data_IF_109850724240
#
_entry.id   IF_109850724240
#
_cell.length_a   1.000
_cell.length_b   1.000
_cell.length_c   1.000
_cell.angle_alpha   90.00
_cell.angle_beta   90.00
_cell.angle_gamma   90.00
#
_symmetry.space_group_name_H-M   'P 1'
#
loop_
_entity.id
_entity.type
_entity.pdbx_description
1 polymer ?
#
# COMPACT_ATOMS: atom_id res chain seq x y z
N UNK A 1 -42.68 29.00 4.14
CA UNK A 1 -43.09 27.62 3.95
C UNK A 1 -42.66 26.72 3.05
N UNK A 2 -43.41 25.50 2.88
CA UNK A 2 -43.05 24.34 3.82
C UNK A 2 -41.86 23.54 3.13
N UNK A 3 -41.35 22.35 3.43
CA UNK A 3 -42.03 21.73 5.03
C UNK A 3 -41.12 20.50 4.99
N UNK A 4 -40.59 19.60 6.34
CA UNK A 4 -40.21 18.22 5.78
C UNK A 4 -41.63 17.67 6.57
N UNK A 5 -41.84 16.09 5.50
CA UNK A 5 -42.72 15.25 6.13
C UNK A 5 -41.92 14.16 6.70
N UNK A 6 -42.11 14.06 8.18
CA UNK A 6 -41.51 13.11 9.10
C UNK A 6 -42.50 12.20 8.87
N UNK A 7 -42.60 10.77 8.80
CA UNK A 7 -43.35 10.00 9.47
C UNK A 7 -43.73 8.77 8.30
N UNK A 8 -43.36 7.05 9.00
CA UNK A 8 -44.40 6.50 9.33
C UNK A 8 -43.93 5.03 10.49
N UNK A 9 -44.33 5.32 11.38
CA UNK A 9 -44.28 4.42 12.47
C UNK A 9 -46.17 4.04 12.36
N UNK A 10 -45.87 2.70 12.01
CA UNK A 10 -47.39 1.79 12.42
C UNK A 10 -47.27 0.77 13.19
N UNK A 11 -48.54 0.64 13.93
CA UNK A 11 -48.59 0.06 15.34
C UNK A 11 -48.48 -1.23 14.58
N UNK A 12 -48.30 -2.40 15.67
CA UNK A 12 -48.98 -3.04 15.82
C UNK A 12 -49.20 -3.89 17.58
N UNK A 13 -50.39 -3.68 18.37
CA UNK A 13 -50.27 -3.83 19.61
C UNK A 13 -52.20 -4.82 19.93
N UNK A 14 -52.09 -5.96 20.81
CA UNK A 14 -53.22 -6.49 21.01
C UNK A 14 -52.35 -7.89 21.88
N UNK A 15 -52.16 -8.49 22.46
CA UNK A 15 -52.94 -8.26 24.20
C UNK A 15 -52.25 -9.53 25.13
N UNK A 16 -52.70 -9.73 26.68
CA UNK A 16 -53.61 -8.47 27.12
C UNK A 16 -54.52 -9.49 28.13
N UNK A 17 -54.30 -10.17 29.11
CA UNK A 17 -54.07 -10.92 30.06
C UNK A 17 -53.16 -12.10 30.81
N UNK A 18 -52.76 -12.33 32.13
CA UNK A 18 -53.50 -11.77 33.24
C UNK A 18 -53.12 -13.10 34.34
N UNK A 19 -52.51 -12.81 35.11
CA UNK A 19 -52.52 -14.14 36.19
C UNK A 19 -51.37 -13.76 37.58
N UNK A 20 -51.56 -14.66 38.74
CA UNK A 20 -50.79 -14.25 39.72
C UNK A 20 -50.06 -15.26 40.26
N UNK A 21 -48.58 -15.13 40.91
CA UNK A 21 -47.99 -15.68 41.87
C UNK A 21 -48.32 -17.09 42.74
N UNK A 22 -47.37 -17.90 42.91
CA UNK A 22 -46.54 -17.03 44.14
C UNK A 22 -45.25 -17.34 44.59
N UNK A 23 -44.39 -16.33 45.55
CA UNK A 23 -43.05 -16.52 46.40
C UNK A 23 -42.72 -18.00 46.54
N UNK A 24 -41.16 -18.09 46.40
CA UNK A 24 -40.82 -19.01 47.26
C UNK A 24 -39.00 -18.02 47.31
N UNK A 25 -38.45 -18.41 48.61
CA UNK A 25 -37.77 -16.84 48.83
C UNK A 25 -36.37 -17.78 49.66
N UNK A 26 -35.21 -17.59 49.40
CA UNK A 26 -34.09 -17.67 50.05
C UNK A 26 -32.87 -17.40 49.21
N UNK A 27 -32.32 -15.77 50.25
CA UNK A 27 -31.32 -15.85 51.20
C UNK A 27 -29.98 -16.82 50.69
N UNK A 28 -28.80 -16.52 51.05
CA UNK A 28 -27.87 -15.31 51.01
C UNK A 28 -26.76 -15.33 50.18
N UNK A 29 -26.03 -14.26 49.91
CA UNK A 29 -25.33 -13.14 50.37
C UNK A 29 -24.82 -12.15 49.91
N UNK A 30 -24.76 -10.69 50.42
CA UNK A 30 -23.69 -9.40 50.48
C UNK A 30 -22.33 -10.07 50.76
N UNK A 31 -21.27 -9.07 49.85
CA UNK A 31 -20.68 -7.83 50.23
C UNK A 31 -19.17 -8.26 49.69
N UNK A 32 -18.45 -7.30 48.67
CA UNK A 32 -18.36 -6.18 48.83
C UNK A 32 -17.64 -5.50 47.22
N UNK A 33 -17.59 -4.89 46.97
CA UNK A 33 -17.22 -3.53 46.06
C UNK A 33 -16.15 -3.20 46.20
N UNK A 34 -15.19 -3.43 45.07
CA UNK A 34 -14.23 -2.46 44.29
C UNK A 34 -14.05 -2.42 43.16
N UNK A 35 -14.43 -1.87 41.81
CA UNK A 35 -14.23 -0.16 41.41
C UNK A 35 -12.86 -0.21 41.09
N UNK A 36 -12.75 -0.52 39.38
CA UNK A 36 -12.32 0.42 38.37
C UNK A 36 -12.82 0.22 37.00
N UNK A 37 -13.94 0.72 37.21
CA UNK A 37 -14.34 0.38 35.30
C UNK A 37 -13.98 1.95 34.71
N UNK A 38 -13.36 2.25 34.33
CA UNK A 38 -12.79 3.50 33.97
C UNK A 38 -11.20 3.99 32.31
N UNK A 39 -11.18 3.06 31.85
CA UNK A 39 -10.45 3.18 30.44
C UNK A 39 -10.87 2.63 29.33
N UNK A 40 -11.54 2.17 28.69
CA UNK A 40 -11.79 1.48 27.49
C UNK A 40 -12.48 2.31 26.64
N UNK A 41 -13.25 3.55 26.75
CA UNK A 41 -13.66 4.01 25.31
C UNK A 41 -13.41 5.27 25.18
N UNK A 42 -12.36 5.40 24.57
CA UNK A 42 -11.99 6.63 23.66
C UNK A 42 -11.07 6.71 23.09
N UNK A 43 -10.60 5.23 22.46
CA UNK A 43 -9.75 5.16 21.00
C UNK A 43 -10.67 4.79 19.57
N UNK A 44 -11.20 4.16 19.64
CA UNK A 44 -12.50 3.94 18.75
C UNK A 44 -13.24 4.95 18.10
N UNK A 45 -13.40 6.13 18.51
CA UNK A 45 -14.17 7.47 17.66
C UNK A 45 -13.72 8.07 16.70
N UNK A 46 -11.76 8.21 17.05
CA UNK A 46 -10.86 9.22 15.91
C UNK A 46 -10.90 9.25 14.85
N UNK A 47 -10.61 7.95 14.01
CA UNK A 47 -10.32 7.84 13.61
C UNK A 47 -11.43 7.41 11.70
N UNK A 48 -12.58 7.62 12.31
CA UNK A 48 -13.65 7.16 11.46
C UNK A 48 -14.53 8.63 11.30
N UNK A 49 -14.01 9.79 12.05
CA UNK A 49 -14.66 10.69 11.60
C UNK A 49 -14.25 12.01 11.02
N UNK A 50 -12.60 11.22 10.59
CA UNK A 50 -12.03 12.38 9.63
C UNK A 50 -12.21 12.03 7.82
N UNK A 51 -12.50 10.42 7.59
CA UNK A 51 -12.46 10.36 6.40
C UNK A 51 -13.78 10.94 5.63
N UNK A 52 -14.61 11.86 6.24
CA UNK A 52 -15.45 12.53 5.13
C UNK A 52 -15.31 14.09 4.99
N UNK A 53 -14.12 14.73 5.91
CA UNK A 53 -14.03 15.71 5.99
C UNK A 53 -13.44 16.73 4.65
N UNK A 54 -12.40 15.47 4.34
CA UNK A 54 -11.42 15.85 2.87
C UNK A 54 -12.03 15.69 1.89
N UNK A 55 -13.49 15.40 1.83
CA UNK A 55 -13.96 15.00 0.36
C UNK A 55 -14.95 16.89 -0.02
N UNK A 56 -15.10 17.40 1.21
CA UNK A 56 -16.00 18.45 1.26
C UNK A 56 -15.41 20.06 0.52
N UNK A 57 -13.90 20.18 0.38
CA UNK A 57 -13.42 21.17 0.13
C UNK A 57 -12.51 21.43 -1.04
N UNK A 58 -13.08 20.63 -2.13
CA UNK A 58 -12.80 20.76 -3.89
C UNK A 58 -14.19 21.68 -4.85
N UNK A 59 -14.85 22.50 -4.12
CA UNK A 59 -15.77 22.93 -5.20
C UNK A 59 -16.45 24.36 -4.39
N UNK A 60 -15.26 25.44 -5.45
CA UNK A 60 -16.13 26.46 -5.18
C UNK A 60 -14.59 27.55 -5.75
N UNK A 61 -14.62 27.48 -7.29
CA UNK A 61 -14.44 28.45 -7.98
C UNK A 61 -13.96 28.45 -9.48
N UNK A 62 -14.91 28.91 -10.35
CA UNK A 62 -14.76 29.19 -11.84
C UNK A 62 -14.64 30.72 -12.00
N UNK A 63 -13.66 31.41 -12.44
CA UNK A 63 -13.72 32.35 -13.75
C UNK A 63 -12.63 32.59 -14.50
N UNK A 64 -12.71 32.88 -15.53
CA UNK A 64 -11.14 33.52 -16.60
C UNK A 64 -11.06 34.39 -16.75
N UNK A 65 -9.87 34.63 -17.44
CA UNK A 65 -9.41 36.03 -18.66
C UNK A 65 -7.62 35.54 -19.00
N UNK A 66 -7.34 35.86 -20.25
CA UNK A 66 -6.05 35.55 -21.12
C UNK A 66 -5.66 36.70 -21.63
N UNK A 67 -4.44 36.84 -22.15
CA UNK A 67 -3.30 36.14 -21.80
C UNK A 67 -2.09 37.16 -21.34
N UNK A 68 -0.89 36.85 -21.52
CA UNK A 68 0.41 37.31 -21.60
C UNK A 68 1.26 37.76 -20.61
N UNK A 69 2.19 37.19 -20.35
CA UNK A 69 3.73 38.05 -20.14
C UNK A 69 5.11 36.73 -19.89
N UNK A 70 6.23 37.29 -20.48
CA UNK A 70 7.01 36.19 -20.60
C UNK A 70 7.79 36.26 -19.48
N UNK A 71 8.23 34.83 -18.60
CA UNK A 71 9.00 34.83 -17.46
C UNK A 71 9.36 33.48 -17.42
N UNK A 72 10.65 33.83 -18.00
CA UNK A 72 11.43 32.59 -17.96
C UNK A 72 12.09 32.01 -16.67
N UNK A 73 11.64 31.68 -15.49
CA UNK A 73 12.41 30.87 -14.10
C UNK A 73 12.48 29.83 -14.95
N UNK A 74 13.75 29.02 -15.08
CA UNK A 74 14.39 27.97 -15.32
C UNK A 74 14.25 27.25 -12.93
N UNK A 75 13.21 27.01 -12.74
CA UNK A 75 13.28 26.26 -11.80
C UNK A 75 14.13 25.42 -11.49
N UNK A 76 14.87 25.44 -10.06
CA UNK A 76 15.60 23.82 -9.94
C UNK A 76 14.25 22.81 -9.99
N UNK A 77 14.39 22.15 -11.21
CA UNK A 77 14.01 21.14 -11.17
C UNK A 77 13.85 20.04 -10.15
N UNK A 78 13.22 19.86 -8.97
CA UNK A 78 13.36 19.03 -7.91
C UNK A 78 13.28 17.43 -8.49
N UNK A 79 14.16 16.85 -8.26
CA UNK A 79 14.36 15.75 -8.66
C UNK A 79 13.86 14.78 -7.57
N UNK A 80 12.93 13.61 -8.12
CA UNK A 80 12.96 12.41 -7.24
C UNK A 80 13.78 11.06 -7.24
N UNK A 81 14.43 11.05 -6.22
CA UNK A 81 15.40 9.72 -6.18
C UNK A 81 14.66 8.44 -5.61
N UNK A 82 14.92 7.43 -6.55
CA UNK A 82 14.02 6.28 -5.93
C UNK A 82 15.37 5.18 -5.94
N UNK A 83 14.49 4.07 -5.17
CA UNK A 83 15.69 2.99 -4.86
C UNK A 83 15.17 1.90 -4.78
N UNK A 84 14.67 1.37 -5.96
CA UNK A 84 13.64 0.55 -5.97
C UNK A 84 13.86 -0.94 -4.83
N UNK A 85 15.16 -1.43 -5.53
CA UNK A 85 16.37 -2.49 -4.72
C UNK A 85 16.83 -2.38 -3.86
N UNK A 86 16.90 -1.12 -2.99
CA UNK A 86 17.40 -0.92 -2.00
C UNK A 86 16.76 -1.78 -0.51
N UNK A 87 15.47 -2.44 -0.51
CA UNK A 87 14.75 -3.16 -0.13
C UNK A 87 14.93 -4.32 0.30
N UNK A 88 16.16 -5.10 -0.49
CA UNK A 88 17.04 -6.02 -0.78
C UNK A 88 18.48 -6.39 -0.44
N UNK A 89 19.12 -4.73 -0.40
CA UNK A 89 20.45 -4.79 0.29
C UNK A 89 20.80 -5.00 1.42
N UNK A 90 21.69 -5.88 1.28
CA UNK A 90 21.97 -6.72 3.01
C UNK A 90 22.81 -5.57 3.69
N UNK A 91 23.60 -4.63 3.16
CA UNK A 91 24.40 -3.62 3.08
C UNK A 91 23.39 -2.17 4.24
N UNK A 92 22.80 -1.92 4.13
CA UNK A 92 21.77 -0.62 4.32
C UNK A 92 20.95 -1.41 5.26
N UNK A 93 21.50 -1.57 6.62
CA UNK A 93 20.73 -2.17 7.23
C UNK A 93 19.65 -0.98 8.40
N UNK A 94 19.89 0.11 8.28
CA UNK A 94 19.63 1.48 8.42
C UNK A 94 18.07 2.10 7.80
N UNK A 95 18.12 1.24 6.40
CA UNK A 95 16.78 1.67 5.87
C UNK A 95 15.80 1.41 7.03
N UNK A 96 14.59 1.61 6.74
CA UNK A 96 13.19 1.23 7.18
C UNK A 96 12.05 1.29 6.10
N UNK A 97 10.89 0.04 6.54
CA UNK A 97 10.30 0.10 5.35
C UNK A 97 8.55 -0.27 5.74
N UNK A 98 7.81 -0.04 5.39
CA UNK A 98 6.21 -0.69 5.61
C UNK A 98 6.23 -2.40 4.80
N UNK A 99 5.60 -3.06 5.31
CA UNK A 99 4.97 -4.38 4.22
C UNK A 99 3.77 -4.83 4.06
N UNK A 100 3.23 -4.70 2.96
CA UNK A 100 1.89 -5.09 2.87
C UNK A 100 2.02 -6.83 2.23
N UNK A 101 1.19 -7.47 2.64
CA UNK A 101 1.42 -9.13 2.05
C UNK A 101 -0.34 -8.94 1.28
N UNK A 102 -0.27 -9.76 0.39
CA UNK A 102 -1.83 -9.81 -0.08
C UNK A 102 -2.00 -11.34 -0.73
N UNK A 103 -2.57 -11.43 -1.18
CA UNK A 103 -3.46 -12.87 -1.30
C UNK A 103 -3.09 -13.41 -2.45
N UNK A 104 -1.37 -13.53 -2.69
CA UNK A 104 -0.86 -14.29 -4.29
C UNK A 104 0.25 -15.38 -3.25
N UNK A 105 0.23 -16.62 -3.92
CA UNK A 105 2.10 -17.33 -3.48
C UNK A 105 3.09 -16.64 -3.37
N UNK A 106 3.36 -16.75 -2.06
CA UNK A 106 4.70 -16.21 -1.76
C UNK A 106 6.01 -17.10 -1.68
N UNK A 107 5.66 -18.45 -2.48
CA UNK A 107 6.77 -19.20 -1.95
C UNK A 107 8.33 -18.92 -2.71
N UNK A 108 8.18 -18.08 -4.03
CA UNK A 108 9.18 -17.83 -4.75
C UNK A 108 9.80 -16.82 -4.62
N UNK A 109 8.88 -15.74 -3.66
CA UNK A 109 9.77 -14.13 -2.63
C UNK A 109 9.85 -14.65 -1.80
N UNK A 110 9.99 -15.96 -1.25
CA UNK A 110 9.89 -16.06 0.47
C UNK A 110 11.34 -15.46 0.65
N UNK A 111 12.66 -15.33 0.30
CA UNK A 111 14.02 -14.85 0.80
C UNK A 111 13.79 -13.47 0.99
N UNK A 112 13.26 -12.32 -0.22
CA UNK A 112 12.70 -11.33 -0.04
C UNK A 112 11.62 -10.45 0.80
N UNK A 113 10.85 -12.09 1.30
CA UNK A 113 10.15 -12.02 2.60
C UNK A 113 10.50 -11.78 3.52
N UNK A 114 11.61 -12.40 3.83
CA UNK A 114 12.37 -12.11 5.39
C UNK A 114 13.21 -11.56 5.72
N UNK A 115 13.96 -10.84 4.26
CA UNK A 115 14.62 -9.53 4.00
C UNK A 115 13.95 -8.38 4.77
N UNK A 116 12.84 -8.11 4.00
CA UNK A 116 12.17 -6.81 3.71
C UNK A 116 11.05 -7.02 5.20
N UNK A 117 11.07 -8.33 5.61
CA UNK A 117 9.62 -8.00 7.04
C UNK A 117 10.87 -8.27 8.16
N UNK A 118 12.28 -7.97 8.59
CA UNK A 118 13.09 -7.82 9.30
C UNK A 118 13.72 -6.61 9.47
N UNK A 119 13.47 -5.83 8.32
CA UNK A 119 13.86 -4.29 8.12
C UNK A 119 12.52 -3.63 7.85
N UNK A 120 11.09 -3.64 7.97
CA UNK A 120 9.95 -3.48 8.02
C UNK A 120 9.80 -2.81 9.46
N UNK A 121 9.22 -1.61 9.74
CA UNK A 121 8.88 -1.39 11.05
C UNK A 121 7.63 -1.23 11.14
N UNK A 122 6.38 -1.66 10.35
CA UNK A 122 5.06 -2.00 10.15
C UNK A 122 4.90 -2.94 9.37
N UNK A 123 4.41 -4.27 9.40
CA UNK A 123 3.76 -5.24 9.01
C UNK A 123 2.14 -5.58 8.82
N UNK A 124 1.24 -5.13 7.65
CA UNK A 124 -0.27 -5.46 7.30
C UNK A 124 -0.29 -7.21 6.93
N UNK A 125 -1.29 -8.03 6.78
CA UNK A 125 -1.52 -8.63 5.39
C UNK A 125 -2.85 -8.41 5.76
N UNK A 126 -3.50 -8.11 3.93
CA UNK A 126 -4.47 -7.96 3.25
C UNK A 126 -5.18 -9.18 3.16
N UNK A 127 -6.17 -9.41 3.85
CA UNK A 127 -7.30 -10.39 4.17
C UNK A 127 -6.52 -12.12 3.86
N UNK A 128 -6.74 -12.44 2.97
CA UNK A 128 -6.10 -14.32 2.04
C UNK A 128 -4.25 -14.09 2.60
N UNK A 129 -4.16 -12.22 2.12
CA UNK A 129 -2.54 -12.72 2.63
C UNK A 129 -1.85 -12.87 3.32
N UNK A 130 -2.69 -13.16 4.68
CA UNK A 130 -2.41 -13.55 5.96
C UNK A 130 -2.46 -15.39 6.15
N UNK A 131 -3.50 -15.85 5.08
CA UNK A 131 -2.93 -17.33 4.75
C UNK A 131 -1.63 -17.63 4.11
N UNK A 132 -1.36 -16.91 2.64
CA UNK A 132 -0.07 -16.82 2.25
C UNK A 132 0.61 -16.54 3.29
N UNK A 133 1.34 -15.70 4.11
CA UNK A 133 2.02 -15.32 5.31
C UNK A 133 2.17 -16.97 6.07
N UNK A 134 0.61 -17.43 6.24
CA UNK A 134 0.88 -18.56 7.41
C UNK A 134 1.72 -19.52 6.74
N UNK A 135 1.38 -20.18 5.49
CA UNK A 135 1.71 -21.10 4.65
C UNK A 135 3.40 -20.68 3.91
N UNK A 136 3.61 -19.84 3.66
CA UNK A 136 4.41 -19.46 3.11
C UNK A 136 5.85 -19.71 4.93
N UNK A 137 5.16 -19.44 5.68
CA UNK A 137 6.39 -19.62 7.20
C UNK A 137 5.86 -20.76 7.71
N UNK A 138 5.15 -21.76 6.92
CA UNK A 138 5.03 -23.13 8.03
C UNK A 138 6.62 -23.85 8.52
N UNK A 139 6.53 -24.18 10.03
CA UNK A 139 7.56 -25.00 10.47
C UNK A 139 8.46 -23.55 11.58
N UNK A 140 8.14 -21.84 11.09
CA UNK A 140 8.13 -21.06 11.88
C UNK A 140 7.70 -19.30 11.97
N UNK A 141 5.91 -20.20 11.75
CA UNK A 141 4.98 -18.86 11.72
C UNK A 141 4.89 -18.08 13.05
N UNK A 142 5.52 -18.72 14.23
CA UNK A 142 5.42 -17.93 15.74
C UNK A 142 6.38 -16.85 15.48
N UNK A 143 7.51 -16.87 14.54
CA UNK A 143 8.56 -15.50 13.92
C UNK A 143 7.90 -14.62 13.39
N UNK A 144 6.72 -14.83 12.36
CA UNK A 144 6.31 -14.01 11.61
C UNK A 144 4.56 -13.64 11.48
N UNK A 145 4.46 -12.82 12.96
CA UNK A 145 3.13 -12.33 13.10
C UNK A 145 3.22 -10.75 12.66
N UNK A 146 2.32 -10.60 11.66
CA UNK A 146 2.41 -9.15 10.48
C UNK A 146 1.74 -8.03 12.54
N UNK A 147 1.64 -6.88 12.53
CA UNK A 147 1.22 -6.05 13.20
C UNK A 147 -0.54 -5.90 13.07
N UNK A 148 -0.65 -5.50 11.65
CA UNK A 148 -2.16 -5.36 11.16
C UNK A 148 -2.45 -6.90 10.72
N UNK A 149 -3.86 -7.35 10.46
CA UNK A 149 -4.64 -8.40 9.40
C UNK A 149 -5.93 -7.56 9.22
N UNK A 150 -5.80 -6.76 7.84
CA UNK A 150 -6.93 -6.14 7.12
C UNK A 150 -7.70 -6.40 6.12
N UNK A 151 -9.30 -6.57 6.50
CA UNK A 151 -10.05 -6.90 5.28
C UNK A 151 -11.35 -7.11 5.06
N UNK A 152 -12.62 -7.44 4.56
CA UNK A 152 -13.66 -7.85 4.73
C UNK A 152 -13.77 -9.40 5.68
N UNK A 153 -12.51 -10.26 5.28
CA UNK A 153 -12.39 -11.62 5.88
C UNK A 153 -12.89 -12.23 4.94
N UNK A 154 -13.57 -12.48 3.89
CA UNK A 154 -13.90 -12.98 2.93
C UNK A 154 -12.97 -14.10 2.33
N UNK A 155 -11.78 -14.24 2.62
CA UNK A 155 -10.50 -15.21 1.81
C UNK A 155 -9.64 -15.30 3.28
N UNK A 156 -9.44 -14.24 4.25
CA UNK A 156 -8.84 -14.86 5.20
C UNK A 156 -9.56 -16.70 6.13
N UNK A 157 -8.97 -17.97 6.06
CA UNK A 157 -9.46 -18.85 7.15
C UNK A 157 -9.69 -18.50 8.53
N UNK A 158 -10.95 -19.15 9.32
CA UNK A 158 -11.15 -18.68 10.16
C UNK A 158 -9.82 -19.16 11.15
N UNK A 159 -9.17 -19.99 11.53
CA UNK A 159 -8.46 -21.15 12.01
C UNK A 159 -6.67 -19.59 11.78
N UNK A 160 -6.40 -19.20 10.55
CA UNK A 160 -5.55 -18.23 10.48
C UNK A 160 -5.86 -17.02 10.89
N UNK A 161 -7.23 -16.64 11.22
CA UNK A 161 -7.45 -15.17 11.36
C UNK A 161 -7.31 -15.25 12.82
N UNK A 162 -7.92 -16.19 13.46
CA UNK A 162 -8.10 -16.38 15.15
C UNK A 162 -6.14 -17.22 15.50
N UNK A 163 -5.55 -17.23 14.46
CA UNK A 163 -4.07 -17.32 15.17
C UNK A 163 -3.65 -16.52 15.48
N UNK A 164 -3.29 -14.87 14.28
CA UNK A 164 -2.79 -14.22 14.20
C UNK A 164 -3.48 -13.39 15.47
N UNK A 165 -4.75 -13.38 15.31
CA UNK A 165 -5.63 -12.29 16.71
C UNK A 165 -5.14 -12.62 18.20
N UNK A 166 -4.71 -14.07 17.97
CA UNK A 166 -4.63 -14.95 19.62
C UNK A 166 -2.83 -14.80 19.48
N UNK A 167 -2.00 -14.19 18.88
CA UNK A 167 -0.70 -13.66 18.77
C UNK A 167 -0.41 -12.51 18.94
N UNK A 168 -1.49 -11.93 18.88
CA UNK A 168 -1.53 -10.20 19.20
C UNK A 168 -1.72 -9.20 18.11
N UNK A 169 -1.72 -9.84 16.71
CA UNK A 169 -2.02 -9.09 15.37
C UNK A 169 -3.26 -8.29 15.62
N UNK A 170 -3.44 -6.83 15.40
CA UNK A 170 -4.06 -6.11 15.41
C UNK A 170 -4.89 -6.49 14.25
N UNK A 171 -6.55 -6.55 14.59
CA UNK A 171 -7.74 -7.08 13.45
C UNK A 171 -8.17 -5.80 13.30
N UNK A 172 -8.70 -5.78 11.85
CA UNK A 172 -9.38 -4.26 11.39
C UNK A 172 -10.12 -4.75 10.29
N UNK A 173 -11.39 -4.66 10.76
CA UNK A 173 -12.65 -4.76 9.31
C UNK A 173 -12.38 -4.09 8.69
N UNK A 174 -12.68 -3.91 7.38
CA UNK A 174 -12.62 -2.94 6.12
C UNK A 174 -13.83 -3.37 5.62
N UNK A 175 -15.41 -3.45 5.61
CA UNK A 175 -16.20 -3.88 4.96
C UNK A 175 -16.51 -3.40 3.50
N UNK A 176 -15.73 -2.21 3.07
CA UNK A 176 -16.27 -1.20 2.11
C UNK A 176 -15.84 -2.39 0.98
N UNK A 177 -16.88 -2.14 -0.14
CA UNK A 177 -16.94 -2.66 -1.19
C UNK A 177 -16.65 -1.80 -2.70
N UNK A 178 -16.38 -0.62 -2.01
CA UNK A 178 -16.33 0.24 -3.39
C UNK A 178 -14.31 0.05 -3.60
N UNK A 179 -13.70 -0.55 -2.82
CA UNK A 179 -12.46 -0.52 -2.67
C UNK A 179 -11.98 -2.15 -2.30
N UNK A 180 -10.80 -1.98 -2.94
CA UNK A 180 -10.38 -3.90 -2.71
C UNK A 180 -9.35 -3.22 -1.57
N UNK A 181 -9.34 -4.62 -0.91
CA UNK A 181 -8.13 -5.00 0.51
C UNK A 181 -7.05 -4.33 0.53
N UNK A 182 -6.30 -4.55 -0.83
CA UNK A 182 -4.99 -3.64 -0.94
C UNK A 182 -4.89 -2.41 -0.78
N UNK A 183 -6.21 -1.31 -1.78
CA UNK A 183 -6.58 0.45 -1.08
C UNK A 183 -7.08 -0.07 0.13
N UNK A 184 -7.43 -0.76 0.57
CA UNK A 184 -8.06 -0.56 2.06
C UNK A 184 -6.99 -1.04 3.16
N UNK A 185 -6.15 -1.57 2.95
CA UNK A 185 -4.98 -1.76 4.05
C UNK A 185 -3.88 -0.81 3.58
N UNK A 186 -3.67 -0.42 2.53
CA UNK A 186 -2.72 0.85 2.31
C UNK A 186 -3.00 2.07 3.18
N UNK A 187 -4.25 2.73 2.64
CA UNK A 187 -4.94 3.67 3.96
C UNK A 187 -4.43 3.55 5.10
N UNK A 188 -4.89 2.08 5.71
CA UNK A 188 -4.66 1.93 6.97
C UNK A 188 -2.96 2.01 7.49
N UNK A 189 -2.30 1.45 6.65
CA UNK A 189 -1.24 1.62 7.03
C UNK A 189 -0.41 2.90 6.72
N UNK A 190 -0.71 4.19 5.33
CA UNK A 190 -0.27 5.17 5.55
C UNK A 190 -1.18 6.19 6.84
N UNK A 191 -2.22 6.23 7.16
CA UNK A 191 -2.29 6.56 8.28
C UNK A 191 -1.58 6.20 9.56
N UNK A 192 -1.65 4.93 9.47
CA UNK A 192 -0.77 4.12 10.91
C UNK A 192 1.27 5.11 10.88
N UNK A 193 1.23 4.80 9.85
CA UNK A 193 3.19 5.55 9.62
C UNK A 193 2.75 6.99 10.17
N UNK A 194 1.73 8.15 9.78
CA UNK A 194 1.55 8.83 10.26
C UNK A 194 1.35 9.53 11.61
N UNK A 195 0.31 8.78 11.57
CA UNK A 195 0.12 8.70 13.55
C UNK A 195 1.18 8.70 14.14
N UNK A 196 1.47 7.27 14.16
CA UNK A 196 2.62 7.35 14.93
C UNK A 196 4.12 7.53 14.71
N UNK A 197 4.13 8.54 13.37
CA UNK A 197 5.01 9.34 13.34
C UNK A 197 6.43 8.76 12.89
N UNK A 198 5.99 7.20 12.27
CA UNK A 198 6.98 6.27 11.77
C UNK A 198 7.43 6.71 10.24
N UNK A 199 9.13 7.13 10.00
CA UNK A 199 9.70 7.30 8.82
C UNK A 199 10.19 6.01 8.25
N UNK A 200 9.79 5.82 7.27
CA UNK A 200 10.44 4.87 6.25
C UNK A 200 10.88 4.96 4.39
N UNK A 201 11.63 4.46 3.96
CA UNK A 201 11.57 4.92 2.68
C UNK A 201 10.60 4.26 1.85
N UNK A 202 9.91 3.44 1.93
CA UNK A 202 8.47 2.80 0.94
C UNK A 202 7.60 2.23 1.44
N UNK A 203 6.82 1.66 1.37
CA UNK A 203 5.66 0.59 1.20
C UNK A 203 5.86 -0.44 0.60
N UNK A 204 6.73 -1.38 0.67
CA UNK A 204 7.10 -2.78 -0.28
C UNK A 204 5.40 -3.66 -0.14
N UNK A 205 5.38 -3.93 -1.30
CA UNK A 205 3.96 -4.59 -1.12
C UNK A 205 4.22 -5.87 -2.30
N UNK A 206 4.14 -7.25 -1.55
CA UNK A 206 4.56 -8.61 -1.87
C UNK A 206 3.26 -9.70 -2.67
N UNK A 207 3.13 -9.49 -3.25
CA UNK A 207 1.68 -10.57 -3.91
C UNK A 207 0.97 -9.73 -5.10
N UNK A 208 1.50 -8.40 -5.36
CA UNK A 208 0.65 -7.64 -5.98
C UNK A 208 0.22 -7.60 -7.47
N UNK A 209 0.62 -8.63 -8.13
CA UNK A 209 0.43 -9.04 -9.45
C UNK A 209 0.13 -10.91 -9.20
N UNK A 210 -0.50 -11.27 -10.18
CA UNK A 210 -0.76 -12.74 -10.47
C UNK A 210 -1.60 -13.33 -10.99
N UNK A 211 -2.51 -14.18 -11.02
CA UNK A 211 -3.33 -15.08 -11.78
C UNK A 211 -4.83 -14.01 -11.98
N UNK A 212 -5.64 -13.29 -11.14
CA UNK A 212 -6.31 -12.57 -11.52
C UNK A 212 -5.74 -11.15 -12.08
N UNK A 213 -5.57 -11.05 -12.97
CA UNK A 213 -5.76 -9.88 -14.23
C UNK A 213 -6.32 -8.73 -13.93
N UNK A 214 -7.60 -8.76 -13.50
CA UNK A 214 -8.22 -7.58 -12.54
C UNK A 214 -8.12 -6.98 -11.29
N UNK A 215 -7.67 -8.20 -10.80
CA UNK A 215 -6.95 -7.44 -9.15
C UNK A 215 -5.22 -7.18 -9.61
N UNK A 216 -4.62 -7.39 -10.59
CA UNK A 216 -3.29 -6.57 -11.01
C UNK A 216 -4.02 -5.68 -11.76
N UNK A 217 -4.41 -5.13 -11.91
CA UNK A 217 -4.95 -3.41 -12.88
C UNK A 217 -5.32 -2.79 -11.81
N UNK A 218 -6.30 -3.42 -10.99
CA UNK A 218 -6.84 -3.01 -9.36
C UNK A 218 -5.61 -2.39 -8.46
N UNK A 219 -4.30 -3.29 -8.54
CA UNK A 219 -3.15 -3.46 -7.74
C UNK A 219 -2.27 -1.97 -7.94
N UNK A 220 -2.49 -1.84 -9.93
CA UNK A 220 -2.00 -0.52 -10.37
C UNK A 220 -2.59 0.93 -9.85
N UNK A 221 -4.05 0.50 -10.00
CA UNK A 221 -5.13 1.89 -9.61
C UNK A 221 -4.84 1.89 -8.22
N UNK A 222 -4.39 0.87 -7.23
CA UNK A 222 -3.98 1.66 -5.89
C UNK A 222 -2.79 2.49 -5.65
N UNK A 223 -1.86 2.46 -7.28
CA UNK A 223 -0.54 3.37 -7.14
C UNK A 223 -0.96 5.00 -7.39
N UNK A 224 -2.01 4.77 -8.41
CA UNK A 224 -2.66 6.37 -8.43
C UNK A 224 -3.58 6.79 -6.77
N UNK A 225 -3.80 6.06 -6.21
CA UNK A 225 -4.87 6.23 -5.14
C UNK A 225 -3.73 6.34 -3.70
N UNK A 226 -2.30 5.94 -3.85
CA UNK A 226 -1.56 6.11 -3.63
C UNK A 226 -0.37 7.76 -3.47
N UNK A 227 -0.73 7.59 -4.94
CA UNK A 227 0.06 9.09 -5.35
C UNK A 227 -0.51 10.46 -5.00
N UNK A 228 -2.11 9.96 -4.76
CA UNK A 228 -2.91 11.28 -4.39
C UNK A 228 -2.87 11.40 -2.92
N UNK A 229 -2.69 10.44 -2.35
CA UNK A 229 -2.26 10.19 -0.21
C UNK A 229 -1.24 10.79 0.05
N UNK A 230 -0.10 10.27 -0.32
CA UNK A 230 0.93 10.32 0.12
C UNK A 230 2.44 9.89 -1.01
N UNK A 231 3.28 11.11 -0.72
CA UNK A 231 4.57 11.44 -1.47
C UNK A 231 5.87 9.68 -1.48
N UNK A 232 5.39 9.07 -0.31
CA UNK A 232 5.96 7.99 0.10
C UNK A 232 5.54 6.88 -0.90
N UNK A 233 7.08 6.44 -1.57
CA UNK A 233 7.02 5.82 -2.53
C UNK A 233 6.41 3.92 -2.32
N UNK A 234 5.73 3.28 -3.67
CA UNK A 234 5.20 2.38 -2.73
C UNK A 234 5.57 1.13 -4.27
N UNK A 235 6.20 0.25 -3.90
CA UNK A 235 6.69 -1.11 -4.63
C UNK A 235 5.82 -2.27 -4.54
N UNK A 236 5.25 -2.01 -5.83
CA UNK A 236 4.63 -3.89 -6.24
C UNK A 236 5.24 -4.71 -6.46
N UNK A 237 5.79 -5.72 -6.39
CA UNK A 237 6.71 -6.76 -6.28
C UNK A 237 5.43 -8.48 -6.25
N UNK A 238 6.21 -9.03 -7.54
CA UNK A 238 5.30 -10.15 -8.34
C UNK A 238 6.31 -10.75 -8.98
N UNK A 239 6.26 -11.96 -8.99
CA UNK A 239 7.31 -12.94 -10.09
C UNK A 239 8.38 -12.25 -10.37
N UNK A 240 9.86 -11.65 -9.79
CA UNK A 240 11.06 -11.38 -9.80
C UNK A 240 10.71 -10.02 -10.93
N UNK A 241 9.35 -9.19 -10.38
CA UNK A 241 9.21 -8.00 -10.98
C UNK A 241 8.84 -6.98 -10.18
N UNK A 242 9.07 -5.92 -10.10
CA UNK A 242 8.97 -4.97 -9.30
C UNK A 242 8.37 -3.73 -10.71
N UNK A 243 7.35 -3.06 -9.52
CA UNK A 243 6.87 -1.87 -10.14
C UNK A 243 6.07 -0.56 -9.28
N UNK A 244 6.84 0.97 -9.75
CA UNK A 244 6.18 1.78 -8.76
C UNK A 244 5.14 2.54 -10.07
N UNK A 245 4.56 3.82 -9.88
CA UNK A 245 4.25 4.90 -10.17
C UNK A 245 4.82 5.77 -10.41
N UNK A 246 5.45 6.70 -11.06
CA UNK A 246 5.95 7.74 -11.78
C UNK A 246 5.39 9.02 -11.33
N UNK A 247 5.20 9.86 -10.60
CA UNK A 247 4.68 11.06 -10.68
C UNK A 247 4.78 12.07 -12.13
N UNK A 248 3.95 12.83 -12.09
CA UNK A 248 4.56 14.37 -13.18
C UNK A 248 6.10 14.43 -12.83
N UNK A 249 6.76 14.86 -13.55
CA UNK A 249 7.97 15.46 -13.23
C UNK A 249 9.20 14.87 -13.60
N UNK A 250 10.22 15.10 -13.09
CA UNK A 250 11.77 14.59 -13.19
C UNK A 250 12.16 13.38 -12.17
N UNK A 251 12.50 12.17 -12.65
CA UNK A 251 13.17 11.24 -11.35
C UNK A 251 14.57 10.69 -11.62
N UNK A 252 15.17 10.40 -10.79
CA UNK A 252 16.35 9.92 -10.55
C UNK A 252 16.03 7.95 -10.23
N UNK A 253 16.26 7.29 -10.80
CA UNK A 253 16.31 5.96 -10.16
C UNK A 253 17.59 5.19 -10.33
N UNK A 254 18.44 4.78 -8.54
CA UNK A 254 19.41 4.12 -8.81
C UNK A 254 19.09 2.50 -9.64
N UNK A 255 20.02 2.10 -10.19
CA UNK A 255 20.20 0.83 -10.57
C UNK A 255 21.44 -0.06 -10.46
N UNK A 256 22.47 0.31 -9.30
CA UNK A 256 23.32 0.26 -9.12
C UNK A 256 23.30 -0.97 -7.93
N UNK A 257 22.54 -1.27 -7.17
CA UNK A 257 22.51 -2.22 -6.30
C UNK A 257 23.07 -3.95 -6.98
N UNK A 258 23.26 -4.34 -8.24
CA UNK A 258 23.90 -5.62 -8.67
C UNK A 258 22.68 -6.16 -8.48
N UNK A 259 21.38 -6.03 -7.81
CA UNK A 259 20.18 -6.59 -7.57
C UNK A 259 19.10 -6.82 -9.32
N UNK A 260 19.65 -5.82 -10.24
CA UNK A 260 18.58 -5.70 -11.50
C UNK A 260 18.43 -6.64 -11.90
N UNK A 261 17.58 -6.99 -12.77
CA UNK A 261 17.44 -8.23 -13.67
C UNK A 261 17.87 -7.52 -14.49
N UNK A 262 17.91 -8.14 -16.04
CA UNK A 262 18.55 -8.34 -17.12
C UNK A 262 17.01 -7.04 -18.29
N UNK A 263 15.99 -6.92 -17.77
CA UNK A 263 14.98 -6.01 -18.42
C UNK A 263 14.53 -4.79 -17.21
N UNK A 264 13.87 -3.84 -17.78
CA UNK A 264 13.25 -2.82 -17.40
C UNK A 264 11.71 -2.39 -18.22
N UNK A 265 10.82 -1.16 -17.85
CA UNK A 265 9.96 -0.75 -18.88
C UNK A 265 9.53 0.08 -18.14
N UNK A 266 8.68 0.94 -19.71
CA UNK A 266 8.17 2.17 -18.84
C UNK A 266 6.26 1.91 -19.63
N UNK A 267 5.62 2.20 -18.66
CA UNK A 267 3.71 1.87 -19.42
C UNK A 267 2.98 3.31 -19.17
N UNK A 268 2.18 3.26 -20.10
CA UNK A 268 2.15 4.66 -20.37
C UNK A 268 -0.08 4.38 -19.46
N UNK A 269 -0.19 3.64 -18.63
CA UNK A 269 -1.13 3.45 -18.13
C UNK A 269 -2.26 4.93 -17.35
N UNK A 270 -3.21 4.60 -17.92
CA UNK A 270 -4.34 5.32 -17.28
C UNK A 270 -4.31 6.61 -18.30
N UNK A 271 -3.32 7.38 -18.91
CA UNK A 271 -3.46 8.37 -19.26
C UNK A 271 -1.92 8.36 -20.85
N UNK A 272 -2.38 8.88 -21.80
CA UNK A 272 -1.03 9.56 -22.60
C UNK A 272 -0.01 10.07 -22.14
N UNK A 273 0.81 10.10 -21.80
CA UNK A 273 2.26 10.59 -21.80
C UNK A 273 2.32 11.07 -23.23
N UNK A 274 2.54 12.90 -23.64
CA UNK A 274 2.87 13.39 -24.58
C UNK A 274 4.34 13.78 -24.72
N UNK A 275 5.00 13.74 -23.59
CA UNK A 275 6.32 13.80 -23.88
C UNK A 275 7.13 12.74 -22.42
N UNK A 276 7.49 12.02 -22.84
CA UNK A 276 8.93 11.07 -22.03
C UNK A 276 9.97 11.36 -22.63
N UNK A 277 11.16 11.48 -21.84
CA UNK A 277 12.44 11.50 -22.25
C UNK A 277 12.77 10.93 -20.97
N UNK A 278 14.26 10.17 -21.54
CA UNK A 278 14.73 9.06 -20.22
C UNK A 278 16.28 9.66 -20.95
N UNK A 279 17.24 9.00 -19.74
CA UNK A 279 18.77 8.39 -20.00
C UNK A 279 18.89 7.33 -19.43
N UNK A 280 20.25 6.80 -19.52
CA UNK A 280 20.50 5.32 -18.52
C UNK A 280 20.16 4.11 -18.88
N UNK A 281 19.07 4.48 -20.01
CA UNK A 281 18.07 3.06 -20.90
C UNK A 281 19.06 3.02 -22.23
N UNK A 282 19.00 1.32 -22.49
CA UNK A 282 19.36 0.96 -24.03
C UNK A 282 18.80 1.80 -25.04
N UNK A 283 17.58 2.24 -25.10
CA UNK A 283 16.44 2.79 -25.44
C UNK A 283 15.74 3.91 -24.80
N UNK A 284 16.76 4.64 -24.84
CA UNK A 284 16.41 6.20 -24.47
C UNK A 284 15.14 6.93 -25.18
N UNK A 285 14.36 7.40 -24.69
CA UNK A 285 13.51 8.42 -25.20
C UNK A 285 13.74 9.87 -25.35
N UNK A 286 13.71 10.76 -26.38
CA UNK A 286 13.59 11.53 -26.32
C UNK A 286 12.64 12.68 -27.19
N UNK A 287 11.32 13.23 -25.97
CA UNK A 287 10.37 13.98 -25.70
C UNK A 287 9.28 13.46 -26.74
N UNK A 288 9.50 11.59 -26.38
CA UNK A 288 8.13 10.86 -27.45
C UNK A 288 7.39 10.72 -26.15
N UNK A 289 6.05 10.39 -27.30
CA UNK A 289 4.54 10.39 -26.91
C UNK A 289 4.56 9.34 -26.71
N UNK A 290 3.61 8.40 -25.52
CA UNK A 290 3.40 7.10 -25.03
C UNK A 290 1.62 7.33 -24.52
N UNK A 291 1.46 5.74 -25.23
CA UNK A 291 0.12 5.60 -25.07
C UNK A 291 0.37 3.90 -25.79
N UNK A 292 -1.00 3.60 -24.75
CA UNK A 292 -1.92 1.82 -25.18
C UNK A 292 -2.19 2.36 -26.32
N UNK A 293 -2.01 1.25 -27.68
CA UNK A 293 -2.09 1.56 -29.15
C UNK A 293 -1.16 2.31 -29.79
N UNK A 294 -0.18 2.55 -29.07
CA UNK A 294 1.18 3.52 -29.67
C UNK A 294 2.59 2.62 -28.84
N UNK A 295 3.39 3.93 -28.50
CA UNK A 295 4.39 3.27 -27.90
C UNK A 295 3.81 2.62 -26.09
N UNK A 296 5.09 1.58 -26.41
CA UNK A 296 5.11 1.07 -24.60
C UNK A 296 6.74 0.79 -24.56
N UNK A 297 7.35 1.42 -23.58
CA UNK A 297 8.47 0.59 -23.63
C UNK A 297 8.41 -0.47 -22.60
N UNK A 298 8.59 -1.64 -23.59
CA UNK A 298 8.71 -2.95 -23.32
C UNK A 298 9.86 -3.61 -23.41
N UNK A 299 10.37 -4.60 -22.18
CA UNK A 299 11.48 -5.70 -22.72
C UNK A 299 12.94 -4.26 -23.31
N UNK A 300 12.59 -2.94 -22.25
CA UNK A 300 13.80 -2.21 -22.56
C UNK A 300 15.05 -3.02 -21.42
N UNK A 301 16.38 -2.29 -21.59
CA UNK A 301 17.44 -2.79 -20.83
C UNK A 301 18.26 -1.12 -20.32
N UNK A 302 18.89 -1.59 -19.40
CA UNK A 302 19.88 -0.77 -18.83
C UNK A 302 21.26 -0.23 -20.34
N UNK A 303 21.29 1.07 -20.28
CA UNK A 303 22.94 1.33 -20.91
C UNK A 303 24.34 0.66 -20.02
N UNK A 304 24.95 0.30 -21.11
CA UNK A 304 26.02 -0.46 -20.41
C UNK A 304 27.18 0.40 -19.03
N UNK A 305 27.64 0.20 -18.08
CA UNK A 305 27.98 0.79 -16.85
C UNK A 305 26.79 2.19 -16.46
N UNK A 306 25.92 2.19 -17.07
CA UNK A 306 24.81 2.88 -15.83
C UNK A 306 24.73 2.52 -14.66
N UNK A 307 24.72 3.40 -14.12
CA UNK A 307 24.45 3.28 -12.58
C UNK A 307 23.06 4.03 -11.60
N UNK A 308 22.50 4.40 -12.82
CA UNK A 308 21.48 5.48 -12.53
C UNK A 308 19.97 5.79 -13.91
N UNK A 309 18.56 5.54 -13.99
CA UNK A 309 18.42 5.61 -15.01
C UNK A 309 17.32 7.27 -14.83
N UNK A 310 17.36 8.44 -15.59
CA UNK A 310 16.81 9.56 -15.80
C UNK A 310 15.62 9.31 -16.30
N UNK A 311 14.28 9.66 -15.88
CA UNK A 311 12.73 9.68 -16.20
C UNK A 311 12.33 10.52 -15.96
N UNK A 312 12.19 11.96 -17.16
CA UNK A 312 11.19 13.12 -16.73
C UNK A 312 9.71 12.59 -17.89
N UNK A 313 8.52 12.77 -17.28
CA UNK A 313 6.88 12.67 -18.00
C UNK A 313 6.15 13.61 -17.80
N UNK A 314 5.12 14.46 -18.61
CA UNK A 314 4.24 15.00 -18.56
C UNK A 314 2.61 13.99 -17.68
N UNK A 315 3.24 13.22 -17.47
CA UNK A 315 1.54 12.24 -16.78
C UNK A 315 2.29 10.84 -15.71
N UNK A 316 1.12 10.58 -15.02
CA UNK A 316 1.57 9.80 -14.16
C UNK A 316 2.21 8.03 -15.62
N UNK A 317 3.30 7.91 -15.08
CA UNK A 317 4.01 6.78 -15.32
C UNK A 317 4.29 5.50 -14.90
N UNK A 318 3.94 4.33 -15.38
CA UNK A 318 4.41 3.17 -14.28
C UNK A 318 5.88 2.44 -14.92
N UNK A 319 6.76 2.47 -13.92
CA UNK A 319 8.09 2.47 -14.18
C UNK A 319 7.89 0.46 -14.11
N UNK A 320 8.74 -0.44 -14.38
CA UNK A 320 8.76 -1.85 -14.44
C UNK A 320 10.44 -2.29 -14.48
N UNK A 321 10.45 -3.10 -13.64
CA UNK A 321 12.01 -3.89 -13.79
C UNK A 321 11.87 -4.91 -13.26
N UNK A 322 12.75 -5.86 -13.37
CA UNK A 322 13.03 -7.24 -13.60
C UNK A 322 14.14 -7.21 -11.99
N UNK A 323 14.23 -8.13 -10.99
CA UNK A 323 15.34 -8.12 -10.37
C UNK A 323 15.65 -10.20 -10.02
N UNK A 324 16.79 -10.28 -9.47
CA UNK A 324 17.53 -11.24 -9.51
C UNK A 324 16.90 -12.38 -8.54
N UNK A 325 16.99 -13.69 -8.50
CA UNK A 325 16.42 -14.47 -7.42
C UNK A 325 17.35 -14.84 -6.42
N UNK A 326 18.60 -14.34 -6.97
CA UNK A 326 20.05 -14.85 -5.72
C UNK A 326 20.58 -13.20 -5.56
N UNK A 327 19.26 -13.09 -3.43
CA UNK A 327 19.71 -11.89 -2.93
C UNK A 327 21.26 -11.95 -2.30
N UNK A 328 22.21 -13.37 -2.84
CA UNK A 328 23.93 -13.30 -2.33
C UNK A 328 24.34 -12.19 -3.30
N UNK A 329 24.89 -10.93 -2.74
CA UNK A 329 25.46 -9.93 -3.95
C UNK A 329 27.10 -10.31 -3.82
N UNK A 330 27.55 -10.66 -4.66
CA UNK A 330 29.20 -11.34 -4.37
C UNK A 330 30.15 -9.79 -4.30
N UNK A 331 31.14 -10.12 -3.47
CA UNK A 331 31.62 -8.82 -2.71
C UNK A 331 32.86 -8.41 -4.07
N UNK A 332 32.23 -7.07 -4.98
CA UNK A 332 33.46 -6.74 -6.28
C UNK A 332 33.58 -5.48 -5.73
N UNK A 333 33.97 -5.01 -4.98
CA UNK A 333 34.95 -3.75 -4.75
C UNK A 333 36.57 -5.14 -4.02
N UNK A 334 36.94 -5.12 -5.57
CA UNK A 334 38.61 -4.81 -5.34
C UNK A 334 39.18 -3.59 -5.85
N UNK A 335 39.11 -2.72 -5.56
CA UNK A 335 39.99 -2.23 -6.38
C UNK A 335 41.60 -2.29 -6.91
N UNK A 336 40.99 -2.85 -8.00
CA UNK A 336 42.69 -2.99 -8.55
C UNK A 336 43.29 -2.01 -8.91
N UNK A 337 43.76 -0.89 -7.58
CA UNK A 337 45.02 0.37 -8.19
C UNK A 337 46.04 -0.37 -9.11
N UNK A 338 46.36 0.16 -10.09
CA UNK A 338 47.63 1.17 -11.03
C UNK A 338 48.89 -0.01 -10.69
#
# INVERSE_FOLDING_TARGET
MPGIPKGLLRLCRLGGKGGRGPTVNLRNSQKASHESEATKDLANGAAASFMLDRAAKQDSNSEADDPSTSGTSAGMAFSCVWRPLACFERQHNDLKFALILLNQPLTELRQQLKLVWSRSVLKAAADGGSNRLYECMMGNHQSYIPDLVTGDFDSIRPEVLLYYQRRGAKIIETPDQNYTDFTKCLRIVLDTLECNTLKVEAVVVLGAMGERFDQTLASVNTLYEANINSELPVYLLADRSLACLLRPGKHVIEVNTGLEGPWCGLIPIGNKCRQVTTTGLKWNLDHQPMQFGGLISTSNTYAEGTETVTVQTDQPLLWTMGFKDDLSVPNTKKSDSF
#
